data_IF_109497295873
#
_entry.id   IF_109497295873
#
_cell.length_a   1.000
_cell.length_b   1.000
_cell.length_c   1.000
_cell.angle_alpha   90.00
_cell.angle_beta   90.00
_cell.angle_gamma   90.00
#
_symmetry.space_group_name_H-M   'P 1'
#
loop_
_entity.id
_entity.type
_entity.pdbx_description
1 polymer ?
#
# COMPACT_ATOMS: atom_id res chain seq x y z
N UNK A 1 -23.57 4.50 -13.14
CA UNK A 1 -23.45 4.01 -11.80
C UNK A 1 -23.39 4.85 -10.55
N UNK A 2 -24.15 5.99 -10.16
CA UNK A 2 -24.38 6.63 -9.62
C UNK A 2 -23.52 6.64 -8.16
N UNK A 3 -22.57 7.65 -7.61
CA UNK A 3 -21.58 7.77 -6.73
C UNK A 3 -22.68 7.93 -5.52
N UNK A 4 -22.74 7.66 -4.40
CA UNK A 4 -24.08 7.52 -3.49
C UNK A 4 -23.16 7.44 -1.76
N UNK A 5 -24.22 8.79 -1.04
CA UNK A 5 -22.94 9.50 0.14
C UNK A 5 -23.37 8.11 1.14
N UNK A 6 -22.77 7.63 1.77
CA UNK A 6 -23.36 6.68 2.83
C UNK A 6 -21.58 7.29 3.95
N UNK A 7 -22.43 8.28 4.97
CA UNK A 7 -22.18 8.56 6.24
C UNK A 7 -21.44 7.48 7.19
N UNK A 8 -22.33 6.61 7.63
CA UNK A 8 -21.98 5.25 9.18
C UNK A 8 -22.52 4.22 8.49
N UNK A 9 -21.90 3.52 9.42
CA UNK A 9 -22.70 1.93 9.32
C UNK A 9 -22.41 1.01 8.33
N UNK A 10 -22.93 -0.03 7.67
CA UNK A 10 -22.22 -1.25 6.51
C UNK A 10 -23.57 -0.34 5.53
N UNK A 11 -23.33 -0.65 4.44
CA UNK A 11 -23.33 -0.91 3.17
C UNK A 11 -24.91 -1.78 3.46
N UNK A 12 -25.88 -1.31 2.02
CA UNK A 12 -26.88 -2.11 2.21
C UNK A 12 -26.11 -3.23 1.22
N UNK A 13 -25.49 -3.26 0.42
CA UNK A 13 -24.82 -4.48 -0.75
C UNK A 13 -23.64 -3.58 -1.46
N UNK A 14 -23.64 -4.07 -3.23
CA UNK A 14 -22.54 -3.30 -3.91
C UNK A 14 -22.83 -2.23 -4.21
N UNK A 15 -21.81 -1.45 -4.73
CA UNK A 15 -22.01 0.33 -4.76
C UNK A 15 -20.94 0.83 -4.90
N UNK A 16 -21.10 1.85 -5.89
CA UNK A 16 -20.27 3.33 -5.59
C UNK A 16 -20.18 4.33 -4.18
N UNK A 17 -19.86 4.27 -3.41
CA UNK A 17 -20.11 4.97 -2.47
C UNK A 17 -19.40 6.73 -2.31
N UNK A 18 -19.59 7.74 -1.32
CA UNK A 18 -19.19 8.41 -0.75
C UNK A 18 -19.26 8.42 0.87
N UNK A 19 -17.56 8.31 1.34
CA UNK A 19 -17.89 7.95 3.04
C UNK A 19 -16.78 8.74 3.68
N UNK A 20 -16.59 8.68 5.29
CA UNK A 20 -15.57 9.38 5.35
C UNK A 20 -14.42 8.19 5.32
N UNK A 21 -12.74 8.07 5.38
CA UNK A 21 -12.11 7.47 6.13
C UNK A 21 -12.73 6.54 6.71
N UNK A 22 -12.82 6.95 8.09
CA UNK A 22 -13.05 6.16 9.28
C UNK A 22 -14.31 4.84 8.93
N UNK A 23 -14.98 5.25 8.14
CA UNK A 23 -16.20 4.28 8.16
C UNK A 23 -15.28 3.06 7.26
N UNK A 24 -15.38 3.40 5.95
CA UNK A 24 -14.41 2.35 5.11
C UNK A 24 -13.15 2.18 5.62
N UNK A 25 -12.54 2.34 6.64
CA UNK A 25 -11.48 1.46 7.35
C UNK A 25 -11.83 0.75 8.67
N UNK A 26 -13.26 1.27 9.34
CA UNK A 26 -13.87 0.06 10.03
C UNK A 26 -14.19 -1.24 9.25
N UNK A 27 -14.69 -1.25 7.97
CA UNK A 27 -14.80 -2.24 7.06
C UNK A 27 -16.16 -1.79 7.09
N UNK A 28 -16.93 -1.22 6.39
CA UNK A 28 -18.23 -0.70 6.04
C UNK A 28 -19.17 -2.10 5.15
N UNK A 29 -18.41 -2.96 4.93
CA UNK A 29 -19.15 -3.71 4.30
C UNK A 29 -20.03 -5.06 5.14
N UNK A 30 -20.87 -5.72 4.35
CA UNK A 30 -22.04 -6.48 5.04
C UNK A 30 -21.66 -7.64 5.93
N UNK A 31 -20.61 -8.41 5.37
CA UNK A 31 -20.12 -9.24 6.04
C UNK A 31 -18.09 -8.39 5.93
N UNK A 32 -17.53 -9.12 6.66
CA UNK A 32 -16.16 -8.71 6.62
C UNK A 32 -15.36 -8.85 5.51
N UNK A 33 -14.47 -8.11 5.16
CA UNK A 33 -14.87 -8.15 3.43
C UNK A 33 -13.29 -8.26 3.65
N UNK A 34 -12.24 -8.03 2.37
CA UNK A 34 -11.28 -7.90 1.99
C UNK A 34 -10.57 -6.66 1.08
N UNK A 35 -9.67 -6.33 1.71
CA UNK A 35 -9.11 -5.03 1.25
C UNK A 35 -7.93 -5.24 0.84
N UNK A 36 -6.90 -4.16 -0.30
CA UNK A 36 -5.97 -4.67 -0.76
C UNK A 36 -4.76 -4.88 0.16
N UNK A 37 -4.68 -4.01 1.29
CA UNK A 37 -3.56 -4.31 2.30
C UNK A 37 -3.80 -5.62 2.91
N UNK A 38 -5.36 -6.42 3.28
CA UNK A 38 -5.14 -7.24 3.55
C UNK A 38 -5.01 -8.60 2.93
N UNK A 39 -5.24 -8.14 1.76
CA UNK A 39 -4.96 -9.31 0.60
C UNK A 39 -3.18 -9.00 0.11
N UNK A 40 -2.83 -8.32 0.49
CA UNK A 40 -1.25 -8.45 0.34
C UNK A 40 -0.53 -9.15 1.86
N UNK A 41 -1.03 -8.48 3.05
CA UNK A 41 -0.37 -9.06 4.01
C UNK A 41 -0.85 -10.92 4.30
N UNK A 42 -2.42 -11.42 3.71
CA UNK A 42 -1.99 -12.80 3.48
C UNK A 42 -1.57 -13.64 2.18
N UNK A 43 -0.88 -12.75 1.30
CA UNK A 43 -0.16 -13.17 0.26
C UNK A 43 1.60 -13.26 0.90
N UNK A 44 1.47 -12.12 1.19
CA UNK A 44 3.36 -12.19 1.99
C UNK A 44 3.43 -11.90 2.76
N UNK A 45 2.50 -12.30 3.92
CA UNK A 45 3.28 -12.60 5.39
C UNK A 45 2.53 -13.91 5.53
N UNK A 46 1.31 -13.76 6.44
CA UNK A 46 0.29 -15.11 7.00
C UNK A 46 -1.26 -15.20 6.67
N UNK A 47 -1.76 -16.00 6.77
CA UNK A 47 -3.53 -15.31 7.50
C UNK A 47 -3.70 -14.90 8.74
N UNK A 48 -2.93 -16.16 9.88
CA UNK A 48 -2.60 -14.88 11.03
C UNK A 48 -2.45 -13.17 11.24
N UNK A 49 -1.30 -12.89 10.26
CA UNK A 49 -1.38 -11.53 10.32
C UNK A 49 -2.34 -10.42 9.28
N UNK A 50 -3.02 -11.69 8.79
CA UNK A 50 -4.40 -10.45 8.24
C UNK A 50 -5.68 -10.83 8.75
N UNK A 51 -5.72 -11.66 9.76
CA UNK A 51 -6.68 -11.84 10.67
C UNK A 51 -6.41 -10.47 11.83
N UNK A 52 -5.57 -10.53 12.88
CA UNK A 52 -4.76 -9.48 13.78
C UNK A 52 -5.46 -8.14 13.03
N UNK A 53 -4.89 -7.66 11.49
CA UNK A 53 -4.98 -6.47 11.16
C UNK A 53 -6.15 -6.12 10.20
N UNK A 54 -7.15 -6.78 10.12
CA UNK A 54 -8.77 -6.55 10.05
C UNK A 54 -9.26 -6.47 10.95
N UNK A 55 -10.11 -5.20 10.79
CA UNK A 55 -10.54 -4.53 12.02
C UNK A 55 -11.83 -5.04 12.84
N UNK A 56 -12.84 -5.89 11.88
CA UNK A 56 -13.69 -6.72 12.67
C UNK A 56 -13.37 -8.10 12.73
N UNK A 57 -12.25 -8.03 12.47
CA UNK A 57 -11.46 -9.67 12.78
C UNK A 57 -10.64 -10.24 14.24
N UNK A 58 -9.42 -10.35 13.98
CA UNK A 58 -8.43 -10.37 15.19
C UNK A 58 -7.95 -9.46 15.69
N UNK A 59 -8.32 -8.35 15.42
CA UNK A 59 -7.68 -7.16 15.51
C UNK A 59 -8.38 -6.78 17.35
N UNK A 60 -7.97 -6.86 18.57
CA UNK A 60 -7.78 -7.02 19.85
C UNK A 60 -6.70 -5.42 20.35
N UNK A 61 -5.83 -5.11 19.68
CA UNK A 61 -5.24 -3.92 19.74
C UNK A 61 -5.49 -2.67 19.06
N UNK A 62 -5.60 -2.01 19.77
CA UNK A 62 -5.68 -0.30 19.18
C UNK A 62 -4.30 -0.06 18.76
N UNK A 63 -4.03 0.06 17.48
CA UNK A 63 -2.88 0.11 16.63
C UNK A 63 -2.77 1.52 17.52
N UNK A 64 -1.45 2.16 18.59
CA UNK A 64 -1.12 3.02 18.67
C UNK A 64 0.12 3.29 17.30
N UNK A 65 -0.32 3.35 15.95
CA UNK A 65 0.11 3.77 15.43
C UNK A 65 0.38 5.22 15.65
N UNK A 66 1.81 6.23 16.22
CA UNK A 66 1.74 7.47 15.81
C UNK A 66 2.42 7.85 15.05
N UNK A 67 1.92 8.26 13.72
CA UNK A 67 2.50 8.60 12.50
C UNK A 67 3.44 9.53 12.52
N UNK A 68 4.54 9.03 11.29
CA UNK A 68 5.71 9.42 11.72
C UNK A 68 5.54 11.25 10.64
N UNK A 69 6.78 11.61 10.85
CA UNK A 69 6.48 13.25 10.09
C UNK A 69 6.59 13.00 8.84
N UNK A 70 7.03 12.49 8.13
CA UNK A 70 6.74 11.91 6.64
C UNK A 70 5.10 11.54 5.99
N UNK A 71 4.67 10.57 7.26
CA UNK A 71 3.64 10.21 6.91
C UNK A 71 2.62 11.80 7.35
N UNK A 72 2.26 12.16 7.73
CA UNK A 72 2.17 13.93 8.09
C UNK A 72 2.14 14.31 7.03
N UNK A 73 3.25 14.71 6.39
CA UNK A 73 3.70 15.39 5.03
C UNK A 73 2.19 14.71 4.10
N UNK A 74 2.59 13.60 4.31
CA UNK A 74 2.10 12.56 3.29
C UNK A 74 0.97 12.50 3.40
N UNK A 75 0.21 12.79 4.10
CA UNK A 75 -1.50 12.86 4.20
C UNK A 75 -2.23 14.56 4.31
N UNK A 76 -1.40 15.39 4.66
CA UNK A 76 -1.66 16.77 4.22
C UNK A 76 -1.39 16.71 2.97
N UNK A 77 -0.40 16.73 1.93
CA UNK A 77 -0.18 16.99 0.51
C UNK A 77 -1.41 15.84 -0.26
N UNK A 78 -1.71 14.59 -0.03
CA UNK A 78 -2.80 14.19 -0.45
C UNK A 78 -4.48 14.62 -0.36
N UNK A 79 -4.55 15.19 0.85
CA UNK A 79 -5.26 16.14 1.59
C UNK A 79 -5.75 17.24 0.37
N UNK A 80 -4.58 17.81 0.38
CA UNK A 80 -4.24 19.63 -0.48
C UNK A 80 -4.68 18.73 -1.89
N UNK A 81 -4.10 18.20 -2.44
CA UNK A 81 -4.59 17.54 -3.81
C UNK A 81 -5.33 17.03 -3.94
N UNK A 82 -6.40 16.14 -2.82
CA UNK A 82 -7.77 15.65 -3.36
C UNK A 82 -8.69 16.61 -2.90
N UNK A 83 -8.70 17.39 -2.20
CA UNK A 83 -9.37 17.99 -1.61
C UNK A 83 -10.50 17.56 -0.68
N UNK A 84 -10.46 16.25 -0.31
CA UNK A 84 -10.47 15.59 0.65
C UNK A 84 -9.93 14.64 1.51
N UNK A 85 -10.31 13.79 2.33
CA UNK A 85 -9.13 13.61 3.76
C UNK A 85 -9.47 14.19 4.96
N UNK A 86 -8.48 13.44 6.02
CA UNK A 86 -8.46 14.11 7.07
C UNK A 86 -8.15 15.52 7.52
N UNK A 87 -8.59 16.54 8.03
CA UNK A 87 -8.44 17.70 8.09
C UNK A 87 -6.99 17.61 8.66
N UNK A 88 -6.21 18.75 8.55
CA UNK A 88 -4.98 19.33 8.97
C UNK A 88 -5.05 20.40 10.03
N UNK A 89 -4.18 20.32 10.95
CA UNK A 89 -4.02 21.53 11.90
C UNK A 89 -2.43 21.22 11.50
N UNK A 90 -2.23 22.68 11.24
CA UNK A 90 -0.62 23.46 11.44
C UNK A 90 -0.48 23.97 12.67
N UNK A 91 0.69 23.43 13.02
CA UNK A 91 1.57 23.55 14.44
C UNK A 91 2.72 24.44 13.89
N UNK A 92 2.56 25.64 14.87
CA UNK A 92 3.15 26.75 14.21
C UNK A 92 4.53 26.56 15.25
N UNK A 93 5.82 25.60 14.60
CA UNK A 93 6.75 25.17 15.69
C UNK A 93 7.76 24.55 14.16
N UNK A 94 8.93 24.20 14.52
CA UNK A 94 9.88 23.95 13.34
C UNK A 94 10.11 22.29 13.71
N UNK A 95 9.85 21.91 14.73
CA UNK A 95 9.69 20.69 15.30
C UNK A 95 9.25 20.05 16.69
N UNK A 96 8.39 18.90 17.08
CA UNK A 96 7.87 18.36 18.29
C UNK A 96 8.80 18.49 19.38
N UNK A 97 9.97 19.17 19.39
CA UNK A 97 10.58 19.16 20.76
C UNK A 97 10.20 19.77 22.04
N UNK A 98 9.25 20.80 21.52
CA UNK A 98 9.20 21.74 23.04
C UNK A 98 7.58 20.90 23.91
N UNK A 99 7.34 21.25 24.44
CA UNK A 99 5.79 20.52 25.18
C UNK A 99 4.93 21.46 24.63
N UNK A 100 5.05 22.41 24.22
CA UNK A 100 3.97 23.31 23.16
C UNK A 100 3.54 22.44 22.08
N UNK A 101 4.60 22.41 21.49
CA UNK A 101 4.49 21.37 20.12
C UNK A 101 3.52 19.92 20.36
N UNK A 102 4.16 19.34 21.28
CA UNK A 102 3.74 17.74 21.58
C UNK A 102 2.32 18.19 22.28
N UNK A 103 2.20 18.99 22.96
CA UNK A 103 0.57 19.03 23.63
C UNK A 103 -0.24 19.00 22.43
N UNK A 104 0.12 20.44 21.12
CA UNK A 104 -0.89 20.81 19.82
C UNK A 104 -0.91 19.27 19.18
N UNK A 105 0.32 18.60 18.86
CA UNK A 105 0.28 17.26 18.38
C UNK A 105 -0.64 16.48 18.98
N UNK A 106 -0.62 15.91 19.97
CA UNK A 106 -1.25 15.17 20.71
C UNK A 106 -2.84 15.57 20.89
N UNK A 107 -3.31 16.66 20.81
CA UNK A 107 -4.33 17.39 20.57
C UNK A 107 -5.03 17.18 19.40
N UNK A 108 -4.26 17.50 18.24
CA UNK A 108 -4.84 17.15 16.65
C UNK A 108 -5.13 15.92 16.81
N UNK A 109 -4.67 14.89 16.90
CA UNK A 109 -4.93 13.49 16.90
C UNK A 109 -5.98 12.88 17.82
N UNK A 110 -5.78 13.56 19.00
CA UNK A 110 -7.23 13.19 19.85
C UNK A 110 -8.67 13.58 18.88
N UNK A 111 -8.66 14.64 18.12
CA UNK A 111 -9.59 15.44 17.28
C UNK A 111 -9.60 14.45 16.03
N UNK A 112 -8.98 13.51 16.12
CA UNK A 112 -9.41 13.20 14.90
C UNK A 112 -8.50 14.00 13.29
N UNK A 113 -7.81 14.61 13.78
CA UNK A 113 -7.27 15.58 12.72
C UNK A 113 -5.87 15.00 12.55
N UNK A 114 -5.25 15.55 11.60
CA UNK A 114 -3.57 15.57 11.12
C UNK A 114 -3.11 16.63 11.54
N UNK A 115 -2.04 16.98 12.37
CA UNK A 115 -1.00 17.55 12.78
C UNK A 115 0.16 17.64 11.81
N UNK A 116 0.73 18.95 11.18
CA UNK A 116 2.01 19.06 10.84
C UNK A 116 2.15 20.55 11.11
N UNK A 117 3.77 20.24 11.11
CA UNK A 117 4.63 21.66 11.04
C UNK A 117 4.27 22.67 9.93
N UNK A 118 4.35 23.56 10.41
CA UNK A 118 4.67 24.96 9.33
C UNK A 118 5.48 24.98 8.50
N UNK A 119 6.39 24.42 8.65
CA UNK A 119 7.77 24.55 7.67
C UNK A 119 7.58 23.04 6.53
N UNK A 120 6.32 22.14 6.91
CA UNK A 120 6.19 20.86 6.38
C UNK A 120 4.63 21.28 5.84
N UNK A 121 3.95 22.39 6.24
CA UNK A 121 2.62 22.55 5.32
C UNK A 121 3.02 23.70 4.20
N UNK A 122 4.03 24.50 4.45
CA UNK A 122 4.28 25.39 3.61
C UNK A 122 5.26 24.26 2.22
N UNK A 123 5.62 22.92 2.53
CA UNK A 123 5.88 22.30 1.41
C UNK A 123 5.21 21.52 0.74
N UNK A 124 4.26 20.84 1.96
CA UNK A 124 2.71 20.40 1.45
C UNK A 124 1.96 21.47 0.31
N UNK A 125 1.74 22.14 0.43
CA UNK A 125 1.40 23.04 -0.43
C UNK A 125 1.97 23.27 -1.58
N UNK A 126 3.22 23.64 -1.59
CA UNK A 126 4.43 23.80 -3.03
C UNK A 126 4.08 22.32 -3.51
N UNK A 127 4.13 21.07 -2.67
CA UNK A 127 4.10 19.56 -3.45
C UNK A 127 2.87 19.84 -4.50
N UNK A 128 1.65 20.22 -4.11
CA UNK A 128 -0.19 20.22 -4.23
C UNK A 128 -0.04 21.38 -5.44
N UNK A 129 0.54 22.13 -5.63
CA UNK A 129 0.58 23.30 -6.75
C UNK A 129 1.37 22.46 -7.79
N UNK A 130 2.34 21.79 -7.69
CA UNK A 130 3.12 21.52 -8.37
C UNK A 130 2.50 19.81 -9.10
N UNK A 131 1.84 19.30 -8.38
CA UNK A 131 0.99 18.34 -8.90
C UNK A 131 -0.09 18.41 -9.52
N UNK A 132 -0.65 19.69 -9.41
CA UNK A 132 -1.87 19.74 -10.05
C UNK A 132 -1.22 20.29 -11.92
N UNK A 133 -0.03 21.30 -11.65
CA UNK A 133 1.19 22.05 -12.54
C UNK A 133 1.26 20.80 -13.84
N UNK A 134 2.16 19.78 -13.39
CA UNK A 134 2.56 18.58 -13.88
C UNK A 134 2.05 17.97 -14.54
N UNK A 135 0.61 17.04 -13.64
CA UNK A 135 -0.20 16.71 -14.08
C UNK A 135 -0.37 16.97 -15.37
N UNK A 136 -1.23 18.49 -15.39
CA UNK A 136 -1.44 18.93 -16.30
C UNK A 136 -1.00 18.80 -18.32
N UNK A 137 0.34 18.87 -17.48
CA UNK A 137 1.27 19.22 -18.82
C UNK A 137 1.06 17.31 -19.39
N UNK A 138 0.88 16.16 -18.71
CA UNK A 138 0.22 15.12 -19.39
C UNK A 138 -0.70 14.68 -19.89
N UNK A 139 -1.21 14.84 -21.36
CA UNK A 139 -2.55 15.07 -21.78
C UNK A 139 -3.59 13.33 -21.31
N UNK A 140 -2.68 12.26 -20.78
CA UNK A 140 -3.31 11.14 -20.53
C UNK A 140 -3.89 11.70 -18.88
N UNK A 141 -3.30 12.66 -18.49
CA UNK A 141 -3.79 12.93 -17.00
C UNK A 141 -4.71 13.86 -17.14
N UNK A 142 -5.17 14.44 -18.06
CA UNK A 142 -6.22 15.77 -18.08
C UNK A 142 -7.55 15.69 -17.08
N UNK A 143 -7.74 14.08 -17.42
CA UNK A 143 -8.98 13.81 -16.31
C UNK A 143 -8.69 13.83 -14.80
N UNK A 144 -7.46 13.80 -14.16
CA UNK A 144 -6.83 13.80 -13.11
C UNK A 144 -7.68 14.91 -11.76
N UNK A 145 -7.49 16.08 -12.45
CA UNK A 145 -8.82 17.16 -11.54
C UNK A 145 -9.67 17.14 -11.63
N UNK A 146 -10.55 16.68 -12.27
CA UNK A 146 -12.11 16.64 -12.51
C UNK A 146 -12.47 15.35 -11.78
N UNK A 147 -11.38 14.26 -11.61
CA UNK A 147 -12.15 13.14 -11.37
C UNK A 147 -12.97 13.29 -9.65
N UNK A 148 -13.70 12.86 -9.07
CA UNK A 148 -14.38 12.11 -8.28
C UNK A 148 -13.64 11.87 -7.17
N UNK A 149 -13.22 12.22 -6.11
CA UNK A 149 -12.19 11.88 -5.36
C UNK A 149 -12.53 10.46 -4.07
N UNK A 150 -11.65 9.87 -3.76
CA UNK A 150 -12.07 9.13 -1.99
C UNK A 150 -13.50 8.59 -2.42
N UNK A 151 -13.63 7.78 -3.60
CA UNK A 151 -14.63 7.01 -4.41
C UNK A 151 -14.48 5.43 -3.43
N UNK A 152 -15.29 4.83 -2.70
CA UNK A 152 -15.67 3.65 -2.08
C UNK A 152 -16.15 3.00 -3.25
N UNK A 153 -15.80 1.55 -3.35
CA UNK A 153 -16.64 0.55 -4.41
C UNK A 153 -16.39 -0.98 -3.47
N UNK A 154 -17.84 -1.00 -3.27
CA UNK A 154 -17.78 -2.34 -2.28
C UNK A 154 -18.34 -3.26 -3.37
N UNK A 155 -18.32 -4.45 -3.31
CA UNK A 155 -18.79 -5.93 -4.10
C UNK A 155 -18.92 -7.20 -3.63
N UNK A 156 -19.98 -8.18 -3.67
CA UNK A 156 -19.74 -9.45 -3.69
C UNK A 156 -18.73 -9.83 -4.67
N UNK A 157 -17.67 -10.27 -4.40
CA UNK A 157 -16.87 -11.04 -5.95
C UNK A 157 -17.64 -12.78 -6.39
N UNK A 158 -17.47 -13.18 -7.15
CA UNK A 158 -18.00 -14.76 -7.58
C UNK A 158 -17.80 -15.56 -6.68
N UNK A 159 -16.63 -15.09 -5.68
CA UNK A 159 -15.72 -16.34 -5.30
C UNK A 159 -17.08 -16.13 -3.76
N UNK A 160 -17.57 -15.15 -3.54
CA UNK A 160 -18.34 -14.79 -2.38
C UNK A 160 -17.92 -13.84 -1.39
N UNK A 161 -16.53 -14.16 -2.04
CA UNK A 161 -16.01 -12.74 -0.41
C UNK A 161 -16.65 -11.54 -0.71
N UNK A 162 -16.40 -10.68 0.10
CA UNK A 162 -17.10 -9.18 -0.10
C UNK A 162 -15.37 -8.58 -0.22
N UNK A 163 -15.58 -7.81 -0.91
CA UNK A 163 -14.17 -6.62 -0.86
C UNK A 163 -14.59 -5.27 -1.17
N UNK A 164 -13.50 -4.76 -0.85
CA UNK A 164 -13.49 -3.13 -0.69
C UNK A 164 -12.15 -2.36 -1.34
N UNK A 165 -12.79 -1.48 -1.78
CA UNK A 165 -11.76 -0.47 -2.39
C UNK A 165 -11.61 1.00 -2.05
N UNK A 166 -11.05 2.00 -1.65
CA UNK A 166 -11.08 3.62 -1.79
C UNK A 166 -9.93 3.91 -3.22
N UNK A 167 -10.43 4.53 -4.13
CA UNK A 167 -9.98 4.79 -5.20
C UNK A 167 -9.42 6.37 -4.51
N UNK A 168 -8.63 7.14 -4.92
CA UNK A 168 -8.36 8.56 -4.27
C UNK A 168 -8.40 9.69 -5.25
N UNK A 169 -8.45 8.74 -6.81
CA UNK A 169 -9.81 9.05 -7.64
C UNK A 169 -10.10 8.43 -8.57
N UNK A 170 -11.14 8.49 -9.28
CA UNK A 170 -11.84 7.88 -10.27
C UNK A 170 -12.33 8.31 -11.40
N UNK A 171 -11.98 7.83 -12.51
CA UNK A 171 -12.86 8.63 -14.07
C UNK A 171 -14.09 7.20 -14.03
N UNK A 172 -15.16 7.67 -14.33
CA UNK A 172 -15.74 6.18 -15.11
C UNK A 172 -16.74 7.06 -16.87
N UNK A 173 -15.88 6.76 -17.75
CA UNK A 173 -16.38 7.09 -19.12
C UNK A 173 -17.53 5.94 -19.51
N UNK A 174 -17.93 5.62 -20.82
CA UNK A 174 -18.73 5.14 -21.08
C UNK A 174 -18.05 3.98 -21.48
N UNK A 175 -16.87 4.05 -22.16
CA UNK A 175 -16.15 3.06 -22.92
C UNK A 175 -14.60 2.60 -22.06
N UNK A 176 -14.25 3.18 -21.45
CA UNK A 176 -13.17 2.75 -19.74
C UNK A 176 -13.46 3.48 -18.85
N UNK A 177 -12.67 3.44 -18.14
CA UNK A 177 -12.73 3.51 -16.40
C UNK A 177 -10.77 3.95 -16.23
N UNK A 178 -10.67 5.29 -15.14
CA UNK A 178 -9.47 5.69 -15.06
C UNK A 178 -9.41 5.54 -12.94
N UNK A 179 -8.39 4.53 -12.52
CA UNK A 179 -8.48 4.66 -11.05
C UNK A 179 -7.44 5.41 -11.25
N UNK A 180 -7.16 6.23 -10.19
CA UNK A 180 -5.27 7.00 -9.78
C UNK A 180 -5.08 6.96 -8.01
N UNK A 181 -4.05 6.68 -8.10
CA UNK A 181 -3.78 6.69 -6.49
C UNK A 181 -2.53 7.04 -6.26
N UNK A 182 -2.75 8.14 -5.50
CA UNK A 182 -1.67 9.07 -5.24
C UNK A 182 -0.66 8.68 -4.11
N UNK A 183 0.69 8.11 -4.39
CA UNK A 183 1.88 7.93 -4.19
C UNK A 183 3.31 9.16 -3.61
N UNK A 184 2.56 9.79 -2.26
CA UNK A 184 3.41 10.59 -1.63
C UNK A 184 4.79 9.72 -0.55
N UNK A 185 6.13 10.44 -0.82
CA UNK A 185 7.18 9.69 -0.03
C UNK A 185 8.59 10.53 -0.16
N UNK A 186 9.66 9.79 0.88
CA UNK A 186 10.74 10.23 0.45
C UNK A 186 11.19 9.24 -0.47
N UNK A 187 10.68 8.24 -1.03
CA UNK A 187 11.32 7.69 -2.05
C UNK A 187 11.57 7.73 -3.60
N UNK A 188 11.93 8.17 -4.23
CA UNK A 188 12.52 8.57 -5.52
C UNK A 188 11.08 8.16 -6.60
N UNK A 189 10.55 9.12 -7.28
CA UNK A 189 9.95 9.21 -8.58
C UNK A 189 10.14 8.73 -9.57
N UNK A 190 11.60 8.62 -9.77
CA UNK A 190 12.49 8.14 -10.94
C UNK A 190 12.14 7.14 -12.00
N UNK A 191 11.65 7.03 -12.73
CA UNK A 191 10.86 5.68 -13.75
C UNK A 191 11.75 4.64 -13.66
N UNK A 192 12.84 4.02 -13.74
CA UNK A 192 13.44 3.21 -13.78
C UNK A 192 13.59 2.29 -12.58
N UNK A 193 13.72 3.20 -11.05
CA UNK A 193 13.38 2.79 -10.01
C UNK A 193 11.93 2.35 -9.59
N UNK A 194 10.61 2.48 -10.23
CA UNK A 194 9.35 2.28 -10.16
C UNK A 194 8.92 1.24 -10.66
N UNK A 195 9.59 0.75 -11.38
CA UNK A 195 8.89 -1.54 -11.29
C UNK A 195 9.74 -2.14 -10.21
N UNK A 196 10.79 -2.24 -9.81
CA UNK A 196 11.21 -2.36 -7.97
C UNK A 196 10.68 -1.84 -7.36
N UNK A 197 10.38 -0.65 -7.03
CA UNK A 197 9.33 -0.17 -5.91
C UNK A 197 8.04 -0.69 -5.96
N UNK A 198 7.01 -0.59 -7.31
CA UNK A 198 5.87 -1.85 -7.19
C UNK A 198 5.93 -2.98 -6.65
N UNK A 199 6.87 -4.03 -6.65
CA UNK A 199 7.12 -5.18 -6.44
C UNK A 199 7.33 -5.52 -5.06
N UNK A 200 8.48 -4.43 -4.48
CA UNK A 200 8.79 -4.40 -2.92
C UNK A 200 7.80 -4.38 -2.25
N UNK A 201 6.87 -3.70 -2.50
CA UNK A 201 5.43 -3.44 -1.88
C UNK A 201 4.40 -3.84 -1.99
N UNK A 202 4.19 -4.77 -3.07
CA UNK A 202 3.23 -5.45 -3.92
C UNK A 202 2.08 -4.54 -4.21
N UNK A 203 2.66 -3.48 -4.59
CA UNK A 203 1.32 -2.55 -5.45
C UNK A 203 0.86 -3.11 -6.10
N UNK A 204 1.19 -3.93 -6.98
CA UNK A 204 0.29 -4.59 -8.29
C UNK A 204 -0.95 -5.28 -7.68
N UNK A 205 -0.94 -5.89 -6.37
CA UNK A 205 -2.03 -6.30 -5.42
C UNK A 205 -3.24 -5.49 -5.32
N UNK A 206 -2.62 -4.34 -5.27
CA UNK A 206 -3.52 -3.30 -4.88
C UNK A 206 -4.06 -2.83 -6.13
N UNK A 207 -3.60 -2.58 -7.62
CA UNK A 207 -4.06 -1.88 -8.51
C UNK A 207 -4.64 -3.27 -9.65
N UNK A 208 -4.47 -4.54 -9.01
CA UNK A 208 -5.35 -5.99 -9.66
C UNK A 208 -6.59 -5.86 -8.88
N UNK A 209 -6.72 -5.70 -7.40
CA UNK A 209 -7.75 -5.70 -6.82
C UNK A 209 -8.83 -4.79 -6.92
N UNK A 210 -8.24 -3.68 -7.21
CA UNK A 210 -9.46 -2.17 -7.94
C UNK A 210 -10.13 -2.67 -9.02
N UNK A 211 -8.80 -2.42 -9.88
CA UNK A 211 -9.73 -3.07 -11.27
C UNK A 211 -10.53 -4.12 -11.63
N UNK A 212 -10.36 -5.72 -10.33
CA UNK A 212 -11.76 -6.54 -10.44
C UNK A 212 -12.87 -6.23 -9.81
N UNK A 213 -12.45 -5.18 -8.51
CA UNK A 213 -13.72 -4.73 -8.21
C UNK A 213 -14.41 -3.48 -8.97
N UNK A 214 -13.89 -3.22 -9.71
CA UNK A 214 -14.68 -1.83 -10.34
C UNK A 214 -15.02 -2.68 -11.59
N UNK A 215 -14.32 -3.60 -12.29
CA UNK A 215 -15.01 -4.73 -13.22
C UNK A 215 -16.09 -5.40 -12.85
N UNK A 216 -16.05 -6.01 -11.33
CA UNK A 216 -17.49 -6.72 -10.97
C UNK A 216 -18.91 -5.32 -11.15
N UNK A 217 -17.99 -4.11 -10.43
CA UNK A 217 -19.26 -3.27 -10.73
C UNK A 217 -20.01 -2.58 -11.88
N UNK A 218 -18.98 -2.71 -12.87
CA UNK A 218 -18.86 -2.40 -14.50
C UNK A 218 -18.60 -3.19 -15.07
N UNK A 219 -19.37 -4.04 -15.34
CA UNK A 219 -18.96 -5.67 -16.23
C UNK A 219 -18.89 -5.02 -18.04
N UNK A 220 -19.39 -4.10 -18.03
CA UNK A 220 -19.32 -3.29 -19.48
C UNK A 220 -17.80 -2.70 -19.67
N UNK A 221 -17.27 -2.42 -18.69
CA UNK A 221 -15.75 -2.19 -18.47
C UNK A 221 -14.50 -3.16 -18.57
N UNK A 222 -15.00 -4.42 -18.39
CA UNK A 222 -14.04 -5.50 -18.20
C UNK A 222 -13.08 -5.34 -19.32
N UNK A 223 -11.81 -5.13 -18.83
CA UNK A 223 -10.42 -5.34 -19.91
C UNK A 223 -10.32 -3.69 -20.30
N UNK A 224 -10.82 -2.33 -19.54
CA UNK A 224 -10.64 -1.44 -20.60
C UNK A 224 -10.80 -0.93 -19.04
N UNK A 225 -10.51 -0.80 -17.69
CA UNK A 225 -10.06 -0.17 -16.56
C UNK A 225 -8.32 0.06 -16.05
N UNK A 226 -7.92 1.04 -16.57
CA UNK A 226 -6.52 1.42 -15.93
C UNK A 226 -6.57 1.71 -14.37
N UNK A 227 -5.22 1.55 -13.85
CA UNK A 227 -4.69 1.97 -12.77
C UNK A 227 -3.40 2.56 -12.53
N UNK A 228 -3.21 3.75 -12.47
CA UNK A 228 -2.58 4.82 -12.38
C UNK A 228 -1.57 5.35 -11.17
N UNK A 229 -0.59 4.80 -10.83
CA UNK A 229 -0.03 5.37 -9.27
C UNK A 229 0.91 6.85 -10.32
N UNK A 230 0.48 7.65 -8.85
CA UNK A 230 1.14 9.08 -9.29
C UNK A 230 2.35 9.30 -8.12
N UNK A 231 3.34 8.95 -8.73
CA UNK A 231 4.74 8.82 -7.43
C UNK A 231 4.90 10.27 -7.41
N UNK A 232 5.05 10.90 -6.11
CA UNK A 232 5.09 12.44 -6.02
C UNK A 232 6.53 12.33 -4.79
N UNK A 233 7.81 13.10 -5.43
CA UNK A 233 8.39 13.04 -3.90
C UNK A 233 8.46 14.36 -3.23
N UNK A 234 8.66 13.68 -1.75
CA UNK A 234 8.62 14.70 -1.01
C UNK A 234 9.56 15.92 -0.85
N UNK A 235 10.87 15.69 -1.46
CA UNK A 235 11.67 16.84 -1.37
C UNK A 235 11.56 17.65 -2.75
N UNK A 236 11.94 19.07 -2.72
CA UNK A 236 11.73 19.87 -3.44
C UNK A 236 12.78 19.37 -5.00
N UNK A 237 12.54 18.90 -6.16
CA UNK A 237 11.68 19.88 -6.66
C UNK A 237 9.83 19.44 -6.66
N UNK A 238 9.59 18.41 -5.68
CA UNK A 238 8.57 17.53 -5.90
C UNK A 238 8.55 17.26 -7.03
N UNK A 239 9.26 16.47 -7.85
CA UNK A 239 9.52 15.78 -9.10
C UNK A 239 8.48 13.80 -8.90
N UNK A 240 7.83 14.08 -9.73
CA UNK A 240 6.41 13.35 -10.12
C UNK A 240 6.62 12.00 -10.87
N UNK A 241 6.44 11.12 -11.06
CA UNK A 241 5.83 10.10 -12.49
C UNK A 241 4.46 9.57 -12.04
N UNK A 242 4.12 9.39 -13.16
CA UNK A 242 2.91 8.72 -13.70
C UNK A 242 3.03 7.47 -13.81
N UNK A 243 2.70 6.11 -13.26
CA UNK A 243 3.18 4.65 -13.80
C UNK A 243 2.00 3.94 -13.50
N UNK A 244 1.49 2.83 -15.16
CA UNK A 244 1.23 1.66 -14.64
C UNK A 244 1.86 0.61 -14.98
N UNK A 245 1.25 -0.35 -14.24
CA UNK A 245 1.78 -1.66 -14.44
C UNK A 245 1.16 -2.73 -15.79
N UNK A 246 2.42 -3.14 -16.21
CA UNK A 246 2.52 -3.71 -17.44
C UNK A 246 1.10 -4.90 -17.65
N UNK A 247 0.81 -5.57 -18.76
CA UNK A 247 0.10 -6.99 -18.70
C UNK A 247 0.45 -7.76 -17.57
N UNK A 248 2.38 -7.72 -17.96
CA UNK A 248 2.70 -9.28 -16.82
C UNK A 248 2.82 -8.98 -15.29
N UNK A 249 2.96 -7.32 -14.82
CA UNK A 249 2.87 -6.79 -13.74
C UNK A 249 1.30 -6.80 -13.08
N UNK A 250 0.55 -7.01 -13.68
CA UNK A 250 -1.30 -6.84 -13.96
C UNK A 250 -1.95 -8.62 -13.76
N UNK A 251 -0.91 -9.40 -14.40
CA UNK A 251 -1.44 -10.89 -14.26
C UNK A 251 -1.23 -11.26 -13.53
N UNK A 252 0.52 -10.98 -12.65
CA UNK A 252 0.78 -11.76 -11.28
C UNK A 252 0.06 -10.57 -10.30
N UNK A 253 -0.32 -9.41 -10.04
CA UNK A 253 -1.07 -9.37 -9.62
C UNK A 253 -2.49 -9.91 -9.11
N UNK A 254 -3.42 -10.14 -10.22
CA UNK A 254 -4.18 -11.09 -10.63
C UNK A 254 -4.27 -12.43 -9.96
N UNK A 255 -3.06 -12.97 -10.05
CA UNK A 255 -2.96 -14.38 -9.68
C UNK A 255 -2.50 -14.31 -7.74
N UNK A 256 -2.24 -13.58 -7.21
CA UNK A 256 -2.12 -12.93 -6.25
C UNK A 256 -3.12 -12.60 -5.48
N UNK A 257 -4.18 -11.81 -5.82
CA UNK A 257 -5.40 -11.18 -5.36
C UNK A 257 -5.80 -12.38 -5.87
N UNK A 258 -5.98 -13.70 -6.48
CA UNK A 258 -7.00 -15.06 -6.72
C UNK A 258 -6.18 -15.87 -5.66
N UNK A 259 -5.11 -15.86 -4.86
CA UNK A 259 -4.48 -16.40 -3.57
C UNK A 259 -4.84 -16.12 -2.81
N UNK A 260 -5.35 -14.68 -2.60
CA UNK A 260 -5.49 -14.03 -1.47
C UNK A 260 -6.89 -14.10 -1.27
N UNK A 261 -7.92 -13.95 -2.23
CA UNK A 261 -9.12 -14.46 -1.97
C UNK A 261 -9.23 -16.08 -1.62
N UNK A 262 -8.62 -17.09 -2.29
CA UNK A 262 -8.82 -18.10 -1.99
C UNK A 262 -8.54 -18.57 -0.57
N UNK A 263 -7.35 -18.00 -0.10
CA UNK A 263 -6.98 -18.01 2.03
C UNK A 263 -8.05 -17.34 2.30
N UNK A 264 -8.29 -16.56 2.41
CA UNK A 264 -9.36 -15.41 3.12
C UNK A 264 -10.76 -16.62 3.29
N UNK A 265 -10.91 -17.02 1.97
CA UNK A 265 -12.34 -17.54 2.28
C UNK A 265 -12.21 -19.29 2.58
N UNK A 266 -10.62 -20.15 2.78
CA UNK A 266 -10.26 -20.96 2.96
C UNK A 266 -10.66 -20.54 4.29
N UNK A 267 -10.20 -19.62 5.62
CA UNK A 267 -9.64 -19.26 6.71
C UNK A 267 -10.83 -18.67 7.38
N UNK A 268 -12.10 -17.90 6.69
CA UNK A 268 -13.45 -17.54 7.32
C UNK A 268 -14.11 -18.81 7.29
N UNK A 269 -14.22 -20.30 6.01
CA UNK A 269 -14.88 -21.07 6.55
C UNK A 269 -14.66 -21.97 7.66
N UNK A 270 -13.13 -22.33 7.94
CA UNK A 270 -12.23 -23.55 8.57
C UNK A 270 -12.54 -22.19 10.04
N UNK A 271 -13.02 -20.92 10.18
CA UNK A 271 -12.51 -20.31 11.81
C UNK A 271 -10.83 -20.55 12.00
N UNK A 272 -9.79 -21.01 11.05
CA UNK A 272 -8.93 -21.08 11.03
C UNK A 272 -8.05 -19.90 10.38
N UNK A 273 -6.51 -19.30 10.98
CA UNK A 273 -5.93 -18.37 10.42
C UNK A 273 -4.35 -18.72 10.91
N UNK A 274 -3.87 -19.31 10.02
CA UNK A 274 -2.32 -20.34 10.59
C UNK A 274 -1.57 -19.36 10.19
N UNK A 275 -0.46 -19.25 11.28
CA UNK A 275 0.86 -18.32 11.18
C UNK A 275 1.47 -19.06 10.09
N UNK A 276 2.96 -19.03 10.60
CA UNK A 276 4.01 -19.66 9.74
C UNK A 276 4.13 -21.29 10.46
N UNK A 277 4.97 -21.85 9.53
CA UNK A 277 5.04 -23.33 9.95
C UNK A 277 5.85 -23.80 11.92
N UNK A 278 5.13 -24.22 12.15
CA UNK A 278 5.44 -24.92 13.76
C UNK A 278 6.80 -25.42 13.66
N UNK A 279 7.87 -25.45 12.37
CA UNK A 279 9.09 -26.08 12.47
C UNK A 279 10.05 -25.38 12.27
N UNK A 280 11.23 -25.72 12.21
CA UNK A 280 12.80 -25.45 12.20
C UNK A 280 12.65 -25.26 10.83
N UNK A 281 12.66 -24.17 9.81
CA UNK A 281 12.66 -23.59 8.35
C UNK A 281 14.42 -23.51 8.12
N UNK A 282 15.26 -24.50 7.41
CA UNK A 282 16.40 -24.55 6.98
C UNK A 282 16.30 -23.73 5.54
N UNK A 283 17.04 -22.53 5.90
CA UNK A 283 16.84 -21.21 4.63
C UNK A 283 18.08 -21.08 3.64
N UNK A 284 18.14 -21.25 2.64
CA UNK A 284 19.04 -21.04 1.07
C UNK A 284 19.96 -19.55 1.84
N UNK A 285 21.20 -19.30 2.13
CA UNK A 285 22.20 -18.27 2.17
C UNK A 285 21.75 -17.74 0.35
N UNK A 286 21.68 -16.42 0.76
CA UNK A 286 20.97 -15.95 -0.75
C UNK A 286 22.87 -15.81 -1.60
N UNK A 287 22.40 -16.29 -2.96
CA UNK A 287 23.67 -16.66 -3.68
C UNK A 287 24.63 -15.18 -4.23
N UNK A 288 23.95 -14.17 -4.50
CA UNK A 288 24.82 -13.15 -4.20
C UNK A 288 25.83 -12.43 -3.31
N UNK A 289 24.90 -13.05 -1.94
CA UNK A 289 25.71 -12.80 -0.92
C UNK A 289 27.06 -13.79 -0.74
N UNK A 290 27.03 -15.13 -1.29
CA UNK A 290 27.85 -15.99 -1.03
C UNK A 290 28.98 -15.61 -2.03
N UNK A 291 28.06 -15.29 -3.02
CA UNK A 291 29.51 -14.85 -3.88
C UNK A 291 30.35 -14.01 -3.99
N UNK A 292 29.51 -12.76 -3.56
CA UNK A 292 30.44 -11.13 -3.13
C UNK A 292 31.55 -11.75 -1.71
N UNK A 293 31.36 -12.34 -0.59
CA UNK A 293 32.26 -13.23 0.18
C UNK A 293 32.90 -14.07 -0.23
N UNK A 294 32.78 -15.25 -1.11
CA UNK A 294 33.80 -15.58 -1.93
C UNK A 294 35.07 -14.78 -2.74
N UNK A 295 34.24 -14.14 -3.44
CA UNK A 295 34.79 -12.96 -4.19
C UNK A 295 35.90 -12.53 -3.28
N UNK A 296 35.53 -11.38 -2.15
CA UNK A 296 36.27 -11.07 -1.73
C UNK A 296 37.31 -11.71 -0.72
N UNK A 297 37.33 -12.84 -0.47
CA UNK A 297 37.98 -14.02 0.31
C UNK A 297 39.52 -14.62 -1.14
N UNK A 298 39.14 -14.64 -2.14
CA UNK A 298 40.09 -14.44 -3.31
C UNK A 298 41.23 -13.48 -3.51
N UNK A 299 40.72 -12.39 -3.77
CA UNK A 299 40.96 -10.63 -4.38
C UNK A 299 41.41 -10.10 -3.00
N UNK A 300 41.04 -10.12 -1.77
CA UNK A 300 41.39 -9.14 -0.75
C UNK A 300 43.19 -9.40 -0.07
N UNK A 301 44.03 -8.31 -0.45
CA UNK A 301 45.03 -9.07 0.26
C UNK A 301 45.16 -9.07 1.65
N UNK A 302 44.60 -8.87 2.13
CA UNK A 302 44.09 -8.66 4.10
C UNK A 302 44.02 -10.26 4.53
N UNK A 303 43.31 -10.51 3.36
CA UNK A 303 42.55 -11.78 3.75
C UNK A 303 43.50 -13.00 3.27
N UNK A 304 44.88 -12.86 2.51
CA UNK A 304 45.69 -13.90 2.17
C UNK A 304 46.35 -14.59 2.92
N UNK A 305 46.35 -15.73 2.83
CA UNK A 305 46.93 -17.12 3.72
C UNK A 305 45.18 -17.61 4.27
N UNK A 306 44.12 -17.09 4.80
CA UNK A 306 43.30 -17.50 5.25
C UNK A 306 42.32 -18.48 4.23
N UNK A 307 42.40 -19.70 5.09
CA UNK A 307 41.90 -20.82 4.58
C UNK A 307 41.03 -21.57 5.05
N UNK A 308 39.59 -21.65 4.78
CA UNK A 308 38.51 -22.38 5.51
C UNK A 308 38.35 -23.66 4.16
N UNK A 309 38.72 -24.74 4.61
CA UNK A 309 38.25 -26.36 4.49
C UNK A 309 37.11 -26.56 5.08
N UNK A 310 35.71 -26.85 4.85
CA UNK A 310 34.89 -27.00 5.79
C UNK A 310 35.07 -28.74 5.65
N UNK A 311 35.50 -29.61 5.50
CA UNK A 311 36.42 -30.97 5.68
C UNK A 311 36.99 -31.23 6.77
N UNK A 312 37.63 -30.23 6.58
CA UNK A 312 38.88 -30.29 7.55
C UNK A 312 38.61 -29.41 9.09
N UNK A 313 37.85 -28.64 9.01
CA UNK A 313 37.06 -27.38 10.26
C UNK A 313 36.73 -28.00 11.02
N UNK A 314 37.20 -27.64 12.13
CA UNK A 314 36.69 -28.46 13.56
C UNK A 314 35.01 -27.82 13.81
N UNK A 315 34.61 -27.01 13.18
CA UNK A 315 33.11 -26.62 12.92
C UNK A 315 32.27 -27.12 12.16
N UNK A 316 32.60 -28.05 11.37
CA UNK A 316 31.80 -28.90 10.57
C UNK A 316 30.25 -28.64 11.08
N UNK A 317 29.16 -28.56 9.96
CA UNK A 317 28.02 -28.65 10.44
C UNK A 317 28.06 -30.85 10.76
N UNK A 318 27.04 -30.70 11.72
CA UNK A 318 26.71 -32.42 11.89
C UNK A 318 26.51 -33.42 10.44
N UNK A 319 25.64 -32.90 10.24
CA UNK A 319 24.33 -33.06 8.95
C UNK A 319 24.72 -33.19 7.38
N UNK A 320 26.27 -32.49 7.56
CA UNK A 320 27.09 -32.03 6.22
C UNK A 320 26.50 -33.13 4.61
N UNK A 321 26.78 -34.33 4.85
CA UNK A 321 26.81 -35.55 4.07
C UNK A 321 25.42 -35.88 3.26
N UNK A 322 24.11 -35.16 4.11
CA UNK A 322 22.13 -34.90 3.68
C UNK A 322 22.44 -33.83 2.75
N UNK A 323 23.35 -32.83 2.57
CA UNK A 323 22.92 -31.36 2.08
C UNK A 323 23.84 -30.80 1.06
N UNK A 324 24.17 -31.99 0.61
CA UNK A 324 25.00 -31.67 -0.82
C UNK A 324 24.01 -32.58 -1.87
#
# INVERSE_FOLDING_TARGET
>A
MKITPHLAGFVRGPGLFQMPASVYHADCAPEPSLSSSIARTLVEQSPQHAWIAHPRLGCTIERQDDPSRPKEIGTAAHKLILGRGTDIVVIYADDYRTAAAKAERARAYAEGHCPILKPDAERADAMADQVVERLAAIPECAGFGGAPSEVVAVVRDRSGAWLRVMMDRVEIHDTHAVIWDLKTGDSSAAPQGLGRRIENMGMEVQAALYVRVLETLLPRLAGRISFRWVFVENAFPHALSVAEADNVGMGIGSRKVDAAIHLWNRCLRAQDWPGYPAQIVRVDFPEYAARRWSEREELDPQLAGVAYDIARSPHRPLDWENAA
#
